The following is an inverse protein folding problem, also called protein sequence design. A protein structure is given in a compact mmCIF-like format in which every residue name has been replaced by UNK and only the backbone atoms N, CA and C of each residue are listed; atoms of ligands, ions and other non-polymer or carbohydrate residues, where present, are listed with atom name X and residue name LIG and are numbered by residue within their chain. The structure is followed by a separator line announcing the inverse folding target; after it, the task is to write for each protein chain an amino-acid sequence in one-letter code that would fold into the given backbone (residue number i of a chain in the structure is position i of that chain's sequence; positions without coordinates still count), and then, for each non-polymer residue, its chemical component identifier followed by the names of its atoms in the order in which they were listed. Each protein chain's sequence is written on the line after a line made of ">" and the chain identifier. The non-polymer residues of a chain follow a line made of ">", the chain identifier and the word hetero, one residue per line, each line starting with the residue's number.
data_IF_960510281725
#
_entry.id   IF_960510281725
#
_cell.length_a   1.000
_cell.length_b   1.000
_cell.length_c   1.000
_cell.angle_alpha   90.00
_cell.angle_beta   90.00
_cell.angle_gamma   90.00
#
_symmetry.space_group_name_H-M   'P 1'
#
loop_
_entity.id
_entity.type
_entity.pdbx_description
1 polymer ?
#
# COMPACT_ATOMS: atom_id res chain seq x y z
N UNK A 1 -8.00 0.63 -21.81
CA UNK A 1 -8.31 0.84 -20.74
C UNK A 1 -7.76 0.03 -19.64
N UNK A 2 -8.43 -0.89 -19.31
CA UNK A 2 -7.74 -1.91 -18.05
C UNK A 2 -6.23 -1.87 -18.04
N UNK A 3 -5.46 -1.56 -18.65
CA UNK A 3 -4.34 -1.22 -18.50
C UNK A 3 -4.22 -0.14 -17.24
N UNK A 4 -4.74 0.78 -16.75
CA UNK A 4 -4.44 1.58 -15.68
C UNK A 4 -4.49 0.97 -14.28
N UNK A 5 -6.30 0.25 -14.46
CA UNK A 5 -6.54 -0.86 -13.34
C UNK A 5 -5.04 -1.74 -13.10
N UNK A 6 -4.92 -2.56 -13.72
CA UNK A 6 -3.30 -2.93 -13.77
C UNK A 6 -2.45 -2.63 -13.36
N UNK A 7 -2.70 -1.55 -13.03
CA UNK A 7 -0.56 -0.41 -12.67
C UNK A 7 -1.22 -0.32 -11.69
N UNK A 8 -2.78 -0.04 -11.15
CA UNK A 8 -3.19 0.49 -9.76
C UNK A 8 -3.16 -0.63 -8.58
N UNK A 9 -3.31 -1.98 -9.32
CA UNK A 9 -3.31 -3.03 -8.48
C UNK A 9 -1.85 -3.44 -8.69
N UNK A 10 -0.84 -3.59 -9.39
CA UNK A 10 0.58 -4.35 -9.03
C UNK A 10 0.98 -2.75 -8.21
N UNK A 11 0.80 -1.72 -8.26
CA UNK A 11 0.95 -0.24 -6.90
C UNK A 11 0.70 -0.83 -5.86
N UNK A 12 -0.63 -1.39 -5.85
CA UNK A 12 -0.99 -1.61 -4.62
C UNK A 12 -0.64 -3.25 -3.78
N UNK A 13 -0.34 -3.86 -4.65
CA UNK A 13 0.35 -5.24 -4.53
C UNK A 13 1.74 -4.83 -4.17
N UNK A 14 2.74 -3.86 -4.37
CA UNK A 14 4.12 -3.56 -4.04
C UNK A 14 4.12 -3.33 -2.98
N UNK A 15 3.31 -1.92 -2.70
CA UNK A 15 2.70 -1.52 -1.17
C UNK A 15 2.42 -2.56 -0.08
N UNK A 16 1.66 -3.52 -0.51
CA UNK A 16 1.45 -4.72 0.81
C UNK A 16 2.69 -5.56 0.73
N UNK A 17 3.38 -5.50 -0.31
CA UNK A 17 4.98 -6.33 -0.23
C UNK A 17 5.93 -5.20 1.22
N UNK A 18 6.23 -4.40 0.50
CA UNK A 18 7.08 -3.05 1.53
C UNK A 18 6.29 -3.20 2.80
N UNK A 19 5.04 -3.16 3.14
CA UNK A 19 4.67 -2.83 4.73
C UNK A 19 5.04 -4.24 5.33
N UNK A 20 3.94 -5.12 4.48
CA UNK A 20 4.86 -6.82 5.23
C UNK A 20 5.99 -6.65 5.85
N UNK A 21 7.32 -6.54 4.92
CA UNK A 21 8.59 -6.24 5.24
C UNK A 21 8.29 -5.52 6.44
N UNK A 22 7.97 -3.99 6.48
CA UNK A 22 8.18 -2.93 7.87
C UNK A 22 7.53 -3.53 9.17
N UNK A 23 6.70 -4.66 9.38
CA UNK A 23 6.11 -4.38 10.29
C UNK A 23 6.78 -5.84 10.57
N UNK A 24 8.16 -6.91 9.51
CA UNK A 24 8.76 -7.11 10.10
C UNK A 24 10.24 -6.89 10.50
N UNK A 25 10.36 -5.55 9.80
CA UNK A 25 10.92 -4.84 10.76
C UNK A 25 11.13 -4.55 12.08
N UNK A 26 9.75 -4.04 12.39
CA UNK A 26 9.50 -3.69 13.53
C UNK A 26 9.39 -4.33 14.64
N UNK A 27 9.14 -5.54 14.53
CA UNK A 27 8.74 -6.82 15.36
C UNK A 27 10.15 -6.93 16.53
N UNK A 28 10.91 -6.76 15.81
CA UNK A 28 12.44 -6.26 16.56
C UNK A 28 12.41 -5.33 17.80
N UNK A 29 11.66 -4.44 17.55
CA UNK A 29 11.48 -3.05 18.29
C UNK A 29 10.42 -2.81 19.03
N UNK A 30 9.35 -3.95 18.76
CA UNK A 30 7.87 -3.88 19.34
C UNK A 30 7.64 -4.09 20.87
N UNK A 31 8.43 -4.33 21.34
CA UNK A 31 8.74 -4.00 22.99
C UNK A 31 8.51 -2.53 23.46
N UNK A 32 8.89 -1.04 22.68
CA UNK A 32 8.97 -0.42 22.81
C UNK A 32 7.38 0.30 22.58
N UNK A 33 7.12 1.57 23.18
CA UNK A 33 5.95 2.11 22.75
C UNK A 33 5.79 3.06 21.30
N UNK A 34 7.05 3.28 20.86
CA UNK A 34 7.33 3.55 19.85
C UNK A 34 7.56 2.51 18.46
N UNK A 35 7.75 1.66 18.59
CA UNK A 35 7.46 0.40 17.94
C UNK A 35 6.05 -0.42 17.89
N UNK A 36 5.40 -0.48 19.09
CA UNK A 36 3.86 -0.77 18.53
C UNK A 36 3.03 -0.03 17.71
N UNK A 37 3.32 1.35 18.51
CA UNK A 37 2.18 2.13 17.25
C UNK A 37 3.22 2.23 15.47
N UNK A 38 4.56 2.11 15.71
CA UNK A 38 5.22 1.72 14.00
C UNK A 38 4.13 0.35 13.59
N UNK A 39 4.41 -0.79 14.67
CA UNK A 39 3.87 -2.04 13.67
C UNK A 39 1.97 -2.33 13.41
N UNK A 40 1.48 -1.54 14.62
CA UNK A 40 -0.09 -0.97 14.11
C UNK A 40 -0.06 -0.08 12.96
N UNK A 41 0.24 1.29 12.78
CA UNK A 41 0.26 1.53 11.32
C UNK A 41 0.61 0.74 10.40
N UNK A 42 1.58 0.71 10.31
CA UNK A 42 2.06 -0.58 9.26
C UNK A 42 1.64 -1.80 8.91
N UNK A 43 0.74 -2.17 9.70
CA UNK A 43 -0.41 -3.17 9.99
C UNK A 43 -1.74 -2.88 9.28
N UNK A 44 -2.03 -1.10 9.77
CA UNK A 44 -3.28 -1.18 8.93
C UNK A 44 -3.39 -1.16 7.57
N UNK A 45 -2.11 -0.07 7.07
CA UNK A 45 -1.60 0.42 5.55
C UNK A 45 -1.91 -0.93 5.18
N UNK A 46 -1.29 -2.08 5.44
CA UNK A 46 -0.98 -3.34 4.53
C UNK A 46 -2.21 -3.58 4.19
N UNK A 47 -3.47 -3.81 5.73
CA UNK A 47 -4.68 -4.27 5.15
C UNK A 47 -5.64 -3.32 4.50
N UNK A 48 -5.44 -2.09 4.35
CA UNK A 48 -5.78 -0.94 3.36
C UNK A 48 -5.21 -1.33 1.78
N UNK A 49 -3.64 -2.01 2.08
CA UNK A 49 -3.66 -1.94 0.91
C UNK A 49 -3.96 -2.86 -0.17
N UNK A 50 -4.06 -4.57 0.63
CA UNK A 50 -4.93 -5.70 -0.03
C UNK A 50 -6.03 -5.02 -0.24
N UNK A 51 -7.17 -4.17 0.83
CA UNK A 51 -8.63 -3.96 0.26
C UNK A 51 -8.32 -3.31 -0.87
N UNK A 52 -7.66 -2.51 -1.03
CA UNK A 52 -7.76 -1.79 -2.52
C UNK A 52 -7.35 -2.38 -3.80
N UNK A 53 -6.43 -3.43 -3.42
CA UNK A 53 -6.02 -4.45 -4.63
C UNK A 53 -7.40 -5.14 -5.12
N UNK A 54 -8.33 -5.67 -4.36
CA UNK A 54 -9.66 -5.96 -4.21
C UNK A 54 -10.62 -5.10 -5.00
N UNK A 55 -10.68 -3.65 -4.31
CA UNK A 55 -11.49 -2.81 -4.79
C UNK A 55 -11.24 -2.39 -6.49
N UNK A 56 -9.88 -2.15 -6.86
CA UNK A 56 -9.51 -1.84 -7.90
C UNK A 56 -10.04 -3.10 -8.69
N UNK A 57 -8.99 -4.40 -8.52
CA UNK A 57 -9.71 -5.69 -9.37
C UNK A 57 -11.46 -5.58 -9.68
N UNK A 58 -12.22 -5.35 -8.70
CA UNK A 58 -13.56 -4.85 -8.60
C UNK A 58 -13.99 -3.55 -9.60
N UNK A 59 -13.71 -2.65 -9.68
CA UNK A 59 -14.06 -1.65 -10.75
C UNK A 59 -13.17 -1.49 -11.92
N UNK A 60 -12.28 -2.49 -11.94
CA UNK A 60 -12.00 -3.30 -13.23
C UNK A 60 -12.76 -3.98 -14.02
N UNK A 61 -13.38 -5.07 -13.09
CA UNK A 61 -14.67 -5.93 -13.59
C UNK A 61 -15.78 -5.32 -13.88
N UNK A 62 -16.15 -4.55 -13.02
CA UNK A 62 -17.44 -3.47 -13.45
C UNK A 62 -17.44 -2.48 -14.93
N UNK A 63 -16.05 -2.22 -14.93
CA UNK A 63 -15.64 -1.20 -16.45
C UNK A 63 -15.85 0.05 -16.15
N UNK A 64 -15.57 -0.22 -14.74
CA UNK A 64 -15.30 1.76 -14.42
C UNK A 64 -13.76 2.72 -15.28
N UNK A 65 -14.30 3.42 -15.72
CA UNK A 65 -13.59 4.43 -16.70
C UNK A 65 -12.46 5.04 -16.07
N UNK A 66 -11.67 6.01 -17.25
CA UNK A 66 -10.18 6.53 -16.58
C UNK A 66 -11.04 7.81 -15.89
N UNK A 67 -11.90 8.07 -15.70
CA UNK A 67 -12.37 9.39 -14.90
C UNK A 67 -12.01 8.90 -13.29
N UNK A 68 -11.95 7.65 -12.92
CA UNK A 68 -12.03 6.88 -12.09
C UNK A 68 -10.32 6.32 -11.40
N UNK A 69 -10.06 5.90 -12.75
CA UNK A 69 -8.47 5.20 -12.72
C UNK A 69 -7.26 6.36 -12.61
N UNK A 70 -7.60 6.88 -13.43
CA UNK A 70 -6.42 8.13 -13.36
C UNK A 70 -6.44 9.23 -12.35
N UNK A 71 -7.35 9.50 -11.38
CA UNK A 71 -6.82 10.39 -10.13
C UNK A 71 -6.45 9.27 -9.25
N UNK A 72 -6.79 7.67 -9.10
CA UNK A 72 -6.26 6.86 -8.48
C UNK A 72 -4.70 6.91 -8.51
N UNK A 73 -4.58 6.73 -9.85
CA UNK A 73 -3.07 6.09 -10.40
C UNK A 73 -2.57 7.19 -9.27
N UNK A 74 -2.84 8.67 -9.46
CA UNK A 74 -1.93 9.88 -8.86
C UNK A 74 -1.54 9.91 -7.92
N UNK A 75 -2.66 9.50 -7.00
CA UNK A 75 -2.62 8.98 -5.34
C UNK A 75 -1.68 8.08 -5.12
N UNK A 76 -2.12 7.03 -5.74
CA UNK A 76 -1.18 5.53 -5.44
C UNK A 76 -0.18 5.91 -5.68
N UNK A 77 0.75 6.44 -6.65
CA UNK A 77 2.05 7.00 -6.53
C UNK A 77 3.05 7.61 -5.95
N UNK A 78 1.72 8.97 -5.21
CA UNK A 78 2.07 9.31 -3.79
C UNK A 78 2.51 8.63 -2.03
N UNK A 79 1.20 7.75 -2.66
CA UNK A 79 1.99 6.53 -1.47
C UNK A 79 2.75 5.56 -1.73
N UNK A 80 3.08 5.15 -2.70
CA UNK A 80 4.16 4.20 -2.63
C UNK A 80 5.32 5.10 -2.74
N UNK A 81 5.01 6.17 -2.82
CA UNK A 81 6.86 7.18 -2.47
C UNK A 81 6.84 7.12 -0.92
N UNK A 82 5.67 7.35 0.01
CA UNK A 82 5.84 7.60 1.41
C UNK A 82 6.25 6.10 2.38
N UNK A 83 4.86 5.34 1.86
CA UNK A 83 5.50 4.15 2.02
C UNK A 83 6.68 3.63 1.82
N UNK A 84 7.42 3.95 0.49
CA UNK A 84 8.78 3.72 0.20
C UNK A 84 9.81 4.49 1.47
N UNK A 85 9.85 5.37 1.57
CA UNK A 85 10.26 6.28 2.69
C UNK A 85 10.39 5.80 3.98
N UNK A 86 8.81 5.32 4.23
CA UNK A 86 9.10 4.91 5.56
C UNK A 86 9.64 3.55 5.76
N UNK A 87 9.52 2.52 3.96
CA UNK A 87 10.23 1.71 4.72
C UNK A 87 12.09 1.73 4.44
N UNK A 88 12.08 2.59 4.39
CA UNK A 88 13.86 2.91 4.17
C UNK A 88 14.38 3.39 5.48
N UNK A 89 13.50 4.12 6.29
CA UNK A 89 13.95 4.31 7.72
C UNK A 89 13.26 2.88 8.73
N UNK A 90 12.66 1.99 8.31
CA UNK A 90 12.21 1.00 8.74
C UNK A 90 13.38 -0.05 9.02
N UNK A 91 14.48 0.51 8.05
CA UNK A 91 15.84 -0.80 7.99
C UNK A 91 16.68 -0.16 8.47
N UNK A 92 17.02 0.82 9.22
CA UNK A 92 17.84 1.75 10.24
C UNK A 92 17.94 1.50 11.29
#
# INVERSE_FOLDING_TARGET
>A
MGYLWFINITISLVQAVLLGLMVRNYMGIGFTRTGKILIGASSVFLVESILMTITYYGWMMMGMGPSVALPILAIMIMNLIGITMLYLISRL
#
